data_IF_847667614734
#
_entry.id   IF_847667614734
#
_cell.length_a   1.000
_cell.length_b   1.000
_cell.length_c   1.000
_cell.angle_alpha   90.00
_cell.angle_beta   90.00
_cell.angle_gamma   90.00
#
_symmetry.space_group_name_H-M   'P 1'
#
loop_
_entity.id
_entity.type
_entity.pdbx_description
1 polymer ?
#
# COMPACT_ATOMS: atom_id res chain seq x y z
N UNK A 1 -13.62 4.81 -1.94
CA UNK A 1 -12.53 4.85 -2.73
C UNK A 1 -11.10 4.28 -2.57
N UNK A 2 -10.75 3.98 -3.07
CA UNK A 2 -9.13 3.22 -2.78
C UNK A 2 -7.85 4.14 -3.49
N UNK A 3 -6.85 4.07 -2.50
CA UNK A 3 -5.65 4.52 -2.98
C UNK A 3 -4.78 3.61 -2.76
N UNK A 4 -3.83 3.76 -3.74
CA UNK A 4 -2.61 3.01 -3.96
C UNK A 4 -1.55 3.24 -4.55
N UNK A 5 -0.30 2.63 -4.81
CA UNK A 5 0.84 3.41 -5.17
C UNK A 5 0.88 2.00 -6.47
N UNK A 6 1.42 2.22 -7.26
CA UNK A 6 2.30 0.92 -7.99
C UNK A 6 2.91 0.53 -7.53
N UNK A 7 3.63 -0.30 -8.38
CA UNK A 7 4.77 -1.23 -8.01
C UNK A 7 6.33 -0.70 -7.79
N UNK A 8 7.13 -0.43 -7.25
CA UNK A 8 8.31 0.35 -7.45
C UNK A 8 8.75 0.19 -8.78
N UNK A 9 8.73 -1.37 -9.46
CA UNK A 9 9.48 -2.00 -10.54
C UNK A 9 8.91 -0.93 -11.75
N UNK A 10 7.47 -0.45 -11.50
CA UNK A 10 6.83 0.07 -12.76
C UNK A 10 7.54 1.45 -13.10
N UNK A 11 8.10 2.39 -12.07
CA UNK A 11 8.63 3.45 -11.80
C UNK A 11 10.26 3.24 -12.27
N UNK A 12 10.66 2.50 -12.14
CA UNK A 12 12.09 2.08 -12.50
C UNK A 12 11.97 1.90 -13.69
N UNK A 13 10.80 1.28 -14.56
CA UNK A 13 10.69 0.72 -15.41
C UNK A 13 10.35 2.37 -16.49
N UNK A 14 9.87 3.04 -15.92
CA UNK A 14 9.62 4.46 -17.19
C UNK A 14 10.68 4.89 -17.11
N UNK A 15 11.69 5.25 -16.20
CA UNK A 15 13.18 5.52 -16.16
C UNK A 15 13.79 5.16 -17.06
N UNK A 16 13.76 3.65 -17.38
CA UNK A 16 14.87 2.85 -18.45
C UNK A 16 13.78 3.50 -19.89
N UNK A 17 12.36 3.61 -19.39
CA UNK A 17 11.55 4.01 -21.14
C UNK A 17 12.11 5.44 -21.62
N UNK A 18 11.79 6.50 -20.49
CA UNK A 18 12.43 7.91 -20.95
C UNK A 18 13.64 8.44 -20.84
N UNK A 19 14.34 7.72 -19.72
CA UNK A 19 15.47 8.31 -19.18
C UNK A 19 15.92 9.80 -18.59
N UNK A 20 14.47 9.53 -17.82
CA UNK A 20 14.48 10.63 -16.49
C UNK A 20 14.40 10.01 -15.53
N UNK A 21 15.67 10.42 -14.45
CA UNK A 21 15.75 9.69 -12.87
C UNK A 21 14.59 10.25 -12.18
N UNK A 22 13.88 11.61 -12.63
CA UNK A 22 12.85 12.28 -12.00
C UNK A 22 12.07 10.99 -11.39
N UNK A 23 11.75 9.64 -12.45
CA UNK A 23 10.88 8.84 -12.43
C UNK A 23 10.77 7.96 -11.16
N UNK A 24 12.05 7.54 -11.12
CA UNK A 24 12.64 6.77 -10.46
C UNK A 24 11.79 6.27 -9.00
N UNK A 25 11.74 5.35 -8.38
CA UNK A 25 10.72 5.09 -7.38
C UNK A 25 11.16 6.01 -5.96
N UNK A 26 12.90 5.92 -5.93
CA UNK A 26 13.57 6.28 -4.61
C UNK A 26 13.30 8.08 -4.83
N UNK A 27 12.83 8.74 -5.98
CA UNK A 27 12.67 9.88 -5.62
C UNK A 27 11.50 9.93 -5.61
N UNK A 28 10.26 9.88 -6.74
CA UNK A 28 9.01 9.61 -6.25
C UNK A 28 8.55 9.57 -5.58
N UNK A 29 8.83 8.42 -4.53
CA UNK A 29 8.21 7.76 -3.35
C UNK A 29 8.28 9.05 -1.74
N UNK A 30 9.17 9.78 -1.77
CA UNK A 30 9.04 10.53 -0.81
C UNK A 30 7.77 12.26 -1.06
N UNK A 31 7.56 11.99 -2.29
CA UNK A 31 6.63 12.67 -2.66
C UNK A 31 5.68 12.35 -2.09
N UNK A 32 5.46 11.37 -2.98
CA UNK A 32 3.50 10.64 -2.41
C UNK A 32 3.64 10.49 -0.95
N UNK A 33 4.40 10.44 -0.45
CA UNK A 33 4.17 10.18 1.64
C UNK A 33 3.84 11.71 2.03
N UNK A 34 4.72 12.88 1.02
CA UNK A 34 4.27 14.21 1.80
C UNK A 34 3.06 14.21 1.55
N UNK A 35 2.33 13.66 0.07
CA UNK A 35 0.61 14.23 -0.26
C UNK A 35 -0.01 13.85 0.95
N UNK A 36 0.34 12.81 1.85
CA UNK A 36 -0.61 11.72 2.58
C UNK A 36 -0.87 11.86 4.30
N UNK A 37 -1.57 12.63 5.00
CA UNK A 37 -1.98 11.91 5.92
C UNK A 37 -2.88 10.73 6.62
N UNK A 38 -1.83 10.04 6.94
CA UNK A 38 -2.44 8.22 7.10
C UNK A 38 -2.65 7.91 8.94
N UNK A 39 -4.01 7.62 8.65
CA UNK A 39 -4.51 7.39 9.69
C UNK A 39 -4.73 5.88 9.92
N UNK A 40 -3.99 4.55 10.48
CA UNK A 40 -3.75 3.39 9.98
C UNK A 40 -4.44 2.45 11.03
N UNK A 41 -5.73 3.13 11.72
CA UNK A 41 -6.99 2.37 12.83
C UNK A 41 -7.59 0.97 11.53
N UNK A 42 -7.36 0.40 11.85
CA UNK A 42 -7.92 -1.02 11.47
C UNK A 42 -8.75 -1.68 12.46
N UNK A 43 -9.50 -2.47 12.21
CA UNK A 43 -10.23 -3.07 13.25
C UNK A 43 -9.17 -4.68 13.49
N UNK A 44 -9.68 -4.50 15.28
CA UNK A 44 -8.72 -5.60 15.87
C UNK A 44 -8.40 -7.02 14.95
N UNK A 45 -9.84 -7.54 14.50
CA UNK A 45 -9.46 -8.52 13.89
C UNK A 45 -8.87 -8.63 12.46
N UNK A 46 -8.66 -7.66 11.37
CA UNK A 46 -7.76 -7.90 10.80
C UNK A 46 -6.39 -7.28 10.30
N UNK A 47 -5.92 -6.77 11.94
CA UNK A 47 -4.62 -6.33 12.20
C UNK A 47 -3.59 -7.66 12.24
N UNK A 48 -3.45 -8.54 12.10
CA UNK A 48 -2.58 -9.94 11.81
C UNK A 48 -3.02 -9.98 10.34
N UNK A 49 -3.15 -9.13 9.31
CA UNK A 49 -3.06 -9.08 8.27
C UNK A 49 -2.48 -7.87 6.97
N UNK A 50 -1.89 -7.35 8.38
CA UNK A 50 -1.25 -6.18 7.93
C UNK A 50 -0.26 -5.65 8.93
N UNK A 51 1.14 -5.30 8.44
CA UNK A 51 2.11 -5.03 8.46
C UNK A 51 2.57 -3.52 7.84
N UNK A 52 1.96 -2.70 8.81
CA UNK A 52 2.12 -0.95 8.07
C UNK A 52 3.58 -0.82 8.61
N UNK A 53 4.21 -0.03 7.45
CA UNK A 53 5.67 0.17 8.28
C UNK A 53 5.57 2.17 8.14
N UNK A 54 5.60 2.57 9.77
CA UNK A 54 5.73 4.66 9.48
C UNK A 54 6.54 4.76 8.31
N UNK A 55 7.25 4.55 8.10
CA UNK A 55 8.17 4.70 7.02
C UNK A 55 7.68 4.76 5.29
N UNK A 56 6.45 3.99 5.73
CA UNK A 56 6.32 4.08 4.22
C UNK A 56 5.26 5.07 4.07
N UNK A 57 4.85 5.87 5.37
CA UNK A 57 3.33 7.02 4.74
C UNK A 57 4.17 7.69 5.53
N UNK A 58 2.92 8.86 5.05
CA UNK A 58 2.80 10.39 5.58
C UNK A 58 2.04 10.69 6.11
N UNK A 59 1.62 10.90 7.69
CA UNK A 59 0.99 11.57 8.82
C UNK A 59 0.93 13.41 8.43
N UNK A 60 1.15 14.08 7.73
CA UNK A 60 1.04 15.39 7.76
C UNK A 60 0.79 16.58 6.25
N UNK A 61 0.52 15.47 5.40
CA UNK A 61 -0.10 15.51 4.36
C UNK A 61 -1.65 16.45 4.31
N UNK A 62 -1.76 16.61 3.07
CA UNK A 62 -3.55 17.45 2.52
C UNK A 62 -3.92 16.53 2.48
N UNK A 63 -3.72 15.28 2.24
CA UNK A 63 -4.71 14.19 1.47
C UNK A 63 -4.72 12.81 3.01
N UNK A 64 -6.27 13.26 3.73
CA UNK A 64 -6.43 12.26 4.59
C UNK A 64 -7.01 11.16 4.19
N UNK A 65 -6.14 9.87 4.49
CA UNK A 65 -5.72 8.20 3.75
C UNK A 65 -6.18 7.71 5.63
N UNK A 66 -7.07 6.62 5.27
CA UNK A 66 -6.87 5.23 6.20
C UNK A 66 -8.08 3.88 5.83
N UNK A 67 -8.16 3.69 6.73
CA UNK A 67 -8.79 2.66 6.40
C UNK A 67 -10.21 2.69 6.64
N UNK A 68 -11.52 2.10 5.78
CA UNK A 68 -12.96 2.72 6.24
C UNK A 68 -13.26 1.73 7.18
N UNK A 69 -14.37 3.16 7.99
CA UNK A 69 -15.16 2.65 9.25
C UNK A 69 -15.79 1.38 9.34
N UNK A 70 -16.52 1.14 7.68
CA UNK A 70 -17.26 0.10 7.36
C UNK A 70 -16.09 -0.77 6.55
N UNK A 71 -16.21 -2.38 6.60
CA UNK A 71 -15.26 -2.95 6.14
C UNK A 71 -16.16 -3.99 5.19
N UNK A 72 -15.72 -4.84 4.08
CA UNK A 72 -16.30 -5.25 3.45
C UNK A 72 -17.05 -6.60 4.09
N UNK A 73 -18.02 -7.01 3.87
CA UNK A 73 -18.21 -8.27 4.85
C UNK A 73 -18.00 -9.39 3.98
N UNK A 74 -17.23 -10.54 4.56
CA UNK A 74 -15.99 -11.66 4.76
C UNK A 74 -15.11 -11.21 4.21
N UNK A 75 -13.94 -10.21 4.35
CA UNK A 75 -13.08 -10.05 4.06
C UNK A 75 -11.85 -11.02 4.61
N UNK A 76 -12.23 -11.53 5.86
CA UNK A 76 -11.46 -12.01 6.69
C UNK A 76 -11.21 -13.55 5.92
N UNK A 77 -12.50 -14.45 5.74
CA UNK A 77 -12.25 -15.38 4.73
C UNK A 77 -12.35 -15.34 3.27
N UNK A 78 -12.24 -14.72 2.82
CA UNK A 78 -11.80 -13.94 1.36
C UNK A 78 -9.81 -13.84 1.66
N UNK A 79 -9.36 -13.34 2.51
CA UNK A 79 -7.64 -13.30 2.74
C UNK A 79 -7.25 -14.72 3.00
N UNK A 80 -7.98 -15.56 3.60
CA UNK A 80 -8.01 -16.60 4.38
C UNK A 80 -7.49 -17.75 3.10
N UNK A 81 -8.63 -17.27 2.72
CA UNK A 81 -8.65 -18.37 1.17
C UNK A 81 -7.73 -18.15 -0.04
N UNK A 82 -7.15 -16.94 0.01
CA UNK A 82 -5.74 -16.39 -0.78
C UNK A 82 -5.12 -17.56 -0.49
N UNK A 83 -4.56 -16.78 1.13
CA UNK A 83 -3.25 -17.58 1.45
C UNK A 83 -3.62 -19.24 1.66
N UNK A 84 -4.42 -19.92 1.71
CA UNK A 84 -4.66 -21.74 1.66
C UNK A 84 -4.75 -21.87 -0.08
N UNK A 85 -4.74 -20.79 -0.93
CA UNK A 85 -4.50 -20.94 -1.79
C UNK A 85 -2.87 -20.73 -2.79
N UNK A 86 -2.17 -20.47 -2.04
CA UNK A 86 -0.57 -20.01 -1.94
C UNK A 86 -0.77 -18.89 -2.43
N UNK A 87 -1.69 -17.56 -2.47
CA UNK A 87 -1.51 -16.43 -2.51
C UNK A 87 -1.07 -15.80 -1.64
N UNK A 88 0.23 -15.25 -1.56
CA UNK A 88 1.05 -14.68 -0.45
C UNK A 88 0.28 -13.45 0.51
N UNK A 89 0.43 -12.87 1.59
CA UNK A 89 -0.09 -11.45 2.44
C UNK A 89 0.81 -10.53 1.30
N UNK A 90 0.03 -9.19 1.14
CA UNK A 90 0.71 -8.36 1.08
C UNK A 90 0.18 -7.29 2.48
N UNK A 91 1.23 -6.99 3.29
CA UNK A 91 1.05 -6.33 4.65
C UNK A 91 0.70 -4.72 4.25
N UNK A 92 1.03 -4.53 3.01
CA UNK A 92 0.93 -2.83 2.57
C UNK A 92 1.20 -3.09 1.43
N UNK A 93 0.27 -2.87 0.73
CA UNK A 93 0.43 -2.41 -1.26
C UNK A 93 1.24 -0.96 -0.93
N UNK A 94 0.59 0.10 -0.27
CA UNK A 94 1.88 0.81 -0.38
C UNK A 94 3.54 1.10 -0.24
N UNK A 95 3.99 -0.12 -0.21
CA UNK A 95 5.33 -0.31 0.44
C UNK A 95 6.41 -0.49 -1.26
N UNK A 96 5.85 -0.61 -1.85
CA UNK A 96 6.50 -0.27 -3.02
C UNK A 96 6.30 -2.06 -3.99
N UNK A 97 6.10 -3.26 -3.47
CA UNK A 97 5.32 -4.70 -3.61
C UNK A 97 4.42 -4.42 -2.92
N UNK A 98 2.96 -4.80 -4.09
CA UNK A 98 2.00 -4.82 -4.21
C UNK A 98 1.05 -6.52 -4.31
N UNK A 99 2.40 -7.16 -4.52
CA UNK A 99 2.03 -8.54 -4.54
C UNK A 99 1.40 -9.40 -3.18
N UNK A 100 0.43 -9.70 -3.90
CA UNK A 100 -0.30 -10.76 -2.48
C UNK A 100 -1.74 -10.22 -2.22
N UNK A 101 -2.60 -10.63 -1.35
CA UNK A 101 -3.61 -10.64 -0.95
C UNK A 101 -3.35 -9.85 0.72
N UNK A 102 -4.15 -8.32 0.95
CA UNK A 102 -4.34 -7.73 2.43
C UNK A 102 -5.40 -6.57 2.47
#
# INVERSE_FOLDING_TARGET
MALARGPAADYDEWVKMVGDDGWKWENIFPLMKQLKDFDPKLPAYLERFAALRAEDHGVFGPLKIGFGDEVVPRIEPFIQACFETGIPLCPDINSGNPVGVG
#
